data_IF_304568837699
#
_entry.id   IF_304568837699
#
_cell.length_a   1.000
_cell.length_b   1.000
_cell.length_c   1.000
_cell.angle_alpha   90.00
_cell.angle_beta   90.00
_cell.angle_gamma   90.00
#
_symmetry.space_group_name_H-M   'P 1'
#
loop_
_entity.id
_entity.type
_entity.pdbx_description
1 polymer ?
#
# COMPACT_ATOMS: atom_id res chain seq x y z
N UNK A 1 17.74 30.45 -4.72
CA UNK A 1 17.09 30.58 -3.10
C UNK A 1 17.05 28.67 -3.30
N UNK A 2 17.74 28.27 -2.09
CA UNK A 2 17.08 26.79 -2.10
C UNK A 2 16.03 26.63 -1.21
N UNK A 3 14.95 26.28 -1.85
CA UNK A 3 13.72 26.21 -0.68
C UNK A 3 13.70 25.48 0.15
N UNK A 4 13.88 25.86 1.48
CA UNK A 4 14.67 25.47 2.73
C UNK A 4 12.90 24.78 3.42
N UNK A 5 11.92 24.57 2.70
CA UNK A 5 10.63 23.87 2.42
C UNK A 5 10.67 22.60 3.13
N UNK A 6 10.16 21.82 4.01
CA UNK A 6 10.07 20.53 4.24
C UNK A 6 9.36 19.26 2.93
N UNK A 7 10.03 18.72 2.74
CA UNK A 7 9.67 17.79 1.77
C UNK A 7 8.15 17.40 2.14
N UNK A 8 7.30 17.12 0.82
CA UNK A 8 6.02 17.14 0.79
C UNK A 8 5.65 15.33 0.66
N UNK A 9 4.80 14.65 1.66
CA UNK A 9 4.52 13.47 1.10
C UNK A 9 2.99 13.19 0.80
N UNK A 10 2.38 12.35 0.59
CA UNK A 10 1.08 12.24 0.46
C UNK A 10 0.82 10.26 0.73
N UNK A 11 0.54 9.79 1.55
CA UNK A 11 -0.05 9.02 1.87
C UNK A 11 -1.50 8.33 2.47
N UNK A 12 -1.61 7.15 1.85
CA UNK A 12 -3.26 6.36 1.55
C UNK A 12 -2.99 5.46 2.59
N UNK A 13 -4.28 5.47 3.02
CA UNK A 13 -4.47 4.22 4.03
C UNK A 13 -3.57 4.17 5.55
N UNK A 14 -3.92 5.68 5.69
CA UNK A 14 -3.03 6.30 7.12
C UNK A 14 -3.48 6.30 8.46
N UNK A 15 -4.90 5.57 8.20
CA UNK A 15 -5.19 5.77 10.09
C UNK A 15 -4.78 4.63 10.46
N UNK A 16 -4.16 3.53 9.72
CA UNK A 16 -3.46 1.86 10.87
C UNK A 16 -2.45 1.38 10.05
N UNK A 17 -1.60 0.46 10.38
CA UNK A 17 -1.06 -0.41 9.93
C UNK A 17 -0.16 -0.09 9.29
N UNK A 18 0.57 -0.73 8.28
CA UNK A 18 1.54 -0.15 7.10
C UNK A 18 1.34 1.18 6.70
N UNK A 19 0.39 1.58 6.36
CA UNK A 19 0.34 3.07 6.18
C UNK A 19 0.26 4.32 7.25
N UNK A 20 -0.26 3.98 8.29
CA UNK A 20 0.28 4.07 9.63
C UNK A 20 1.74 5.00 10.28
N UNK A 21 2.63 3.67 9.84
CA UNK A 21 3.51 3.51 10.24
C UNK A 21 4.45 4.36 9.12
N UNK A 22 4.03 4.22 7.77
CA UNK A 22 4.93 4.86 6.56
C UNK A 22 4.53 6.27 7.10
N UNK A 23 3.92 6.49 7.14
CA UNK A 23 3.13 8.10 7.81
C UNK A 23 3.95 8.85 9.08
N UNK A 24 4.21 7.63 9.79
CA UNK A 24 4.96 8.29 11.00
C UNK A 24 6.78 8.18 10.88
N UNK A 25 7.20 7.27 9.69
CA UNK A 25 8.55 7.03 9.34
C UNK A 25 8.75 8.48 8.71
N UNK A 26 7.86 8.98 7.49
CA UNK A 26 8.16 9.86 6.80
C UNK A 26 8.16 11.46 7.31
N UNK A 27 6.69 11.74 9.14
CA UNK A 27 7.89 12.22 9.63
C UNK A 27 8.65 12.59 10.45
N UNK A 28 9.31 11.49 11.02
CA UNK A 28 9.98 11.45 11.75
C UNK A 28 11.67 11.93 10.72
N UNK A 29 11.65 11.64 9.52
CA UNK A 29 12.31 11.98 8.14
C UNK A 29 12.08 13.21 7.88
N UNK A 30 11.62 13.86 8.75
CA UNK A 30 11.17 15.04 8.08
C UNK A 30 10.30 15.92 7.09
N UNK A 31 9.17 14.95 6.68
CA UNK A 31 8.46 15.33 5.51
C UNK A 31 7.40 15.74 6.33
N UNK A 32 6.68 17.03 5.49
CA UNK A 32 5.07 17.43 6.14
C UNK A 32 3.99 16.10 5.64
N UNK A 33 3.22 15.83 5.64
CA UNK A 33 2.13 14.78 5.10
C UNK A 33 0.72 15.65 4.64
N UNK A 34 0.42 14.93 3.58
CA UNK A 34 -1.28 14.87 3.36
C UNK A 34 -1.25 13.25 3.35
N UNK A 35 -2.30 12.84 4.23
CA UNK A 35 -2.55 11.63 4.48
C UNK A 35 -4.19 11.39 4.35
N UNK A 36 -4.79 10.30 4.02
CA UNK A 36 -6.14 9.51 3.65
C UNK A 36 -6.52 8.42 4.02
N UNK A 37 -7.61 8.43 4.77
CA UNK A 37 -8.22 7.32 4.87
C UNK A 37 -9.82 7.03 5.23
N UNK A 38 -10.44 6.11 4.69
CA UNK A 38 -11.88 5.93 4.85
C UNK A 38 -12.92 6.16 6.08
N UNK A 39 -11.90 6.35 7.07
CA UNK A 39 -12.58 6.41 8.54
C UNK A 39 -11.96 7.53 9.43
N UNK A 40 -12.45 8.14 10.05
CA UNK A 40 -12.35 9.73 10.88
C UNK A 40 -11.40 9.40 11.68
N UNK A 41 -10.75 7.83 11.93
CA UNK A 41 -9.44 7.63 12.69
C UNK A 41 -8.61 8.62 12.14
N UNK A 42 -8.06 8.92 10.73
CA UNK A 42 -7.33 9.85 9.87
C UNK A 42 -7.09 10.80 10.77
N UNK A 43 -7.73 11.39 11.35
CA UNK A 43 -7.79 12.38 12.20
C UNK A 43 -6.98 12.79 13.23
N UNK A 44 -7.58 11.96 13.84
CA UNK A 44 -6.58 11.34 15.34
C UNK A 44 -5.11 10.72 15.29
N UNK A 45 -5.05 10.40 13.76
CA UNK A 45 -3.57 9.98 13.45
C UNK A 45 -2.61 11.11 13.01
N UNK A 46 -3.51 11.98 12.45
CA UNK A 46 -2.66 13.39 11.70
C UNK A 46 -2.31 14.10 13.40
N UNK A 47 -2.23 14.01 15.06
CA UNK A 47 -1.88 14.06 15.24
C UNK A 47 -0.82 13.82 16.31
N UNK A 48 -1.00 12.32 15.97
CA UNK A 48 0.20 11.24 15.87
C UNK A 48 1.77 11.52 15.30
N UNK A 49 1.37 11.58 13.73
CA UNK A 49 1.99 12.44 13.05
C UNK A 49 3.27 13.86 13.53
N UNK A 50 2.24 14.51 13.92
CA UNK A 50 2.18 16.28 14.41
C UNK A 50 3.69 15.58 15.59
N UNK A 51 3.12 15.26 16.45
CA UNK A 51 4.01 14.63 17.44
C UNK A 51 5.47 14.20 17.22
N UNK A 52 5.47 13.06 16.20
CA UNK A 52 6.47 12.57 15.52
C UNK A 52 7.68 13.34 14.95
N UNK A 53 6.68 14.68 14.55
CA UNK A 53 8.10 15.74 14.30
C UNK A 53 7.47 16.42 12.00
N UNK A 54 6.05 16.00 11.72
CA UNK A 54 5.65 16.85 10.66
C UNK A 54 5.15 18.06 10.98
N UNK A 55 5.59 18.93 10.75
CA UNK A 55 5.04 20.28 10.59
C UNK A 55 3.80 20.69 10.21
N UNK A 56 3.19 20.21 9.32
CA UNK A 56 1.87 20.71 8.32
C UNK A 56 1.52 18.81 8.01
N UNK A 57 0.33 18.57 8.83
CA UNK A 57 -0.54 17.15 8.63
C UNK A 57 -1.81 17.46 7.66
N UNK A 58 -2.18 17.83 7.02
CA UNK A 58 -3.32 17.42 6.40
C UNK A 58 -3.97 16.52 5.87
N UNK A 59 -5.33 15.95 7.32
CA UNK A 59 -5.63 14.83 6.94
C UNK A 59 -7.30 15.01 6.31
N UNK A 60 -7.41 14.16 5.29
CA UNK A 60 -8.45 13.77 4.16
C UNK A 60 -9.40 12.39 4.33
N UNK A 61 -10.17 11.97 5.24
CA UNK A 61 -11.35 11.88 5.49
C UNK A 61 -11.86 11.45 3.90
N UNK A 62 -12.12 10.44 3.47
CA UNK A 62 -12.74 10.48 2.01
C UNK A 62 -12.11 8.72 1.38
N UNK A 63 -13.36 8.16 0.56
CA UNK A 63 -13.28 6.75 0.04
C UNK A 63 -12.33 6.91 -0.94
N UNK A 64 -11.08 5.84 -1.34
CA UNK A 64 -9.98 6.07 -2.59
C UNK A 64 -10.73 5.29 -3.50
N UNK A 65 -11.52 4.62 -2.90
CA UNK A 65 -12.30 3.97 -4.92
C UNK A 65 -12.91 4.70 -5.63
N UNK A 66 -13.01 5.82 -4.88
CA UNK A 66 -13.69 6.45 -5.67
C UNK A 66 -13.06 7.86 -6.88
N UNK A 67 -13.49 8.62 -7.75
CA UNK A 67 -12.76 9.72 -8.48
C UNK A 67 -12.62 10.64 -7.84
N UNK A 68 -13.91 11.37 -6.73
CA UNK A 68 -14.05 12.18 -6.06
C UNK A 68 -13.17 12.16 -4.88
N UNK A 69 -12.97 10.94 -4.38
CA UNK A 69 -12.32 11.00 -3.25
C UNK A 69 -10.77 11.22 -3.49
N UNK A 70 -10.21 10.62 -4.56
CA UNK A 70 -8.62 10.91 -4.74
C UNK A 70 -9.12 12.24 -5.58
N UNK A 71 -9.73 12.98 -5.93
CA UNK A 71 -9.51 13.99 -6.42
C UNK A 71 -9.45 15.16 -5.43
N UNK A 72 -10.43 14.55 -4.16
CA UNK A 72 -10.38 15.47 -2.98
C UNK A 72 -9.21 15.13 -2.20
N UNK A 73 -8.08 14.42 -1.94
CA UNK A 73 -6.93 13.83 -1.65
C UNK A 73 -6.00 14.75 -2.56
N UNK A 74 -6.17 14.91 -3.48
CA UNK A 74 -4.89 15.39 -4.72
C UNK A 74 -4.93 16.99 -4.54
N UNK A 75 -6.10 17.59 -4.38
CA UNK A 75 -6.48 18.91 -3.99
C UNK A 75 -6.33 19.38 -3.09
N UNK A 76 -6.34 18.68 -1.97
CA UNK A 76 -5.58 18.80 -0.50
C UNK A 76 -4.34 19.23 -0.95
N UNK A 77 -3.35 17.99 -1.17
CA UNK A 77 -2.18 18.59 -1.77
C UNK A 77 -1.60 19.17 -2.66
N UNK A 78 -2.37 20.08 -3.54
CA UNK A 78 -2.11 20.90 -4.08
C UNK A 78 -2.13 22.20 -3.79
N UNK A 79 -3.47 22.52 -2.62
CA UNK A 79 -3.36 23.69 -1.94
C UNK A 79 -2.67 24.29 -1.31
N UNK A 80 -1.71 23.27 -0.46
CA UNK A 80 -0.32 23.42 -0.26
C UNK A 80 0.97 24.49 -0.83
N UNK A 81 0.52 24.35 -1.59
CA UNK A 81 1.32 25.05 -3.12
C UNK A 81 2.75 24.71 -2.78
N UNK A 82 3.17 24.00 -2.50
CA UNK A 82 4.34 22.75 -2.63
C UNK A 82 4.41 21.73 -3.45
N UNK A 83 5.70 21.05 -4.26
CA UNK A 83 5.24 19.49 -4.68
C UNK A 83 5.62 18.53 -3.71
N UNK A 84 5.18 17.87 -4.38
CA UNK A 84 4.85 16.43 -3.22
C UNK A 84 5.87 15.62 -4.20
N UNK A 85 6.97 15.62 -3.02
CA UNK A 85 8.34 14.68 -3.09
C UNK A 85 7.95 13.30 -2.95
N UNK A 86 6.88 12.89 -2.50
CA UNK A 86 6.63 11.60 -2.35
C UNK A 86 5.22 11.05 -2.51
N UNK A 87 5.01 9.94 -3.05
CA UNK A 87 3.89 9.34 -2.84
C UNK A 87 3.49 8.04 -2.04
N UNK A 88 3.42 7.69 -1.53
CA UNK A 88 3.16 6.10 -0.65
C UNK A 88 1.59 6.04 -0.67
N UNK A 89 1.24 5.05 -2.09
CA UNK A 89 0.36 4.30 -2.08
C UNK A 89 0.14 3.13 -1.56
N UNK A 90 -0.87 3.21 -0.32
CA UNK A 90 -0.62 2.32 0.21
C UNK A 90 -1.68 1.50 0.80
N UNK A 91 -3.18 2.54 0.34
CA UNK A 91 -4.45 2.20 0.72
C UNK A 91 -4.90 1.01 -0.16
N UNK A 92 -5.54 -0.26 0.57
CA UNK A 92 -5.97 -1.07 0.15
C UNK A 92 -6.53 -2.26 0.76
N UNK A 93 -7.36 -2.77 0.33
CA UNK A 93 -8.42 -3.40 1.06
C UNK A 93 -8.53 -5.44 0.51
N UNK A 94 -8.67 -6.22 1.54
CA UNK A 94 -8.70 -7.74 1.39
C UNK A 94 -9.88 -8.11 1.52
N UNK A 95 -10.46 -9.23 0.84
CA UNK A 95 -11.85 -10.23 0.70
C UNK A 95 -11.43 -11.59 1.05
N UNK A 96 -11.87 -11.89 2.41
CA UNK A 96 -12.07 -13.60 2.04
C UNK A 96 -13.04 -14.47 1.54
N UNK A 97 -13.22 -15.49 1.81
CA UNK A 97 -14.08 -16.38 1.47
C UNK A 97 -14.33 -16.89 0.17
N UNK A 98 -14.35 -17.93 -0.71
CA UNK A 98 -15.03 -18.51 -1.69
C UNK A 98 -15.21 -17.03 -2.68
N UNK A 99 -15.13 -16.98 -3.81
CA UNK A 99 -15.25 -16.11 -4.74
C UNK A 99 -16.73 -15.95 -5.02
N UNK A 100 -17.63 -17.47 -5.74
CA UNK A 100 -19.02 -17.40 -5.45
C UNK A 100 -20.06 -17.17 -4.30
N UNK A 101 -18.93 -16.97 -2.78
CA UNK A 101 -19.98 -16.87 -2.10
C UNK A 101 -19.70 -15.26 -1.02
N UNK A 102 -19.03 -14.78 -2.11
CA UNK A 102 -18.88 -12.90 -1.72
C UNK A 102 -20.06 -12.06 -2.79
N UNK A 103 -20.20 -10.92 -1.66
CA UNK A 103 -21.12 -9.97 -2.54
C UNK A 103 -19.94 -8.90 -3.24
N UNK A 104 -20.58 -9.45 -4.63
CA UNK A 104 -20.10 -8.27 -5.75
C UNK A 104 -19.65 -7.14 -5.71
N UNK A 105 -20.21 -6.60 -4.75
CA UNK A 105 -19.61 -5.09 -4.62
C UNK A 105 -19.06 -5.08 -3.33
N UNK A 106 -18.95 -5.49 -3.00
CA UNK A 106 -17.60 -5.87 -1.82
C UNK A 106 -16.36 -6.24 -2.79
N UNK A 107 -16.88 -7.30 -3.82
CA UNK A 107 -15.40 -7.61 -4.86
C UNK A 107 -14.90 -6.70 -5.69
N UNK A 108 -16.42 -5.52 -6.31
CA UNK A 108 -16.15 -4.12 -6.71
C UNK A 108 -15.18 -3.31 -6.18
N UNK A 109 -15.24 -3.21 -4.67
CA UNK A 109 -15.03 -2.41 -3.89
C UNK A 109 -13.38 -2.59 -3.84
N UNK A 110 -13.08 -3.72 -3.68
CA UNK A 110 -11.72 -4.19 -3.56
C UNK A 110 -10.58 -3.66 -4.61
N UNK A 111 -11.29 -4.05 -5.71
CA UNK A 111 -10.64 -3.81 -7.18
C UNK A 111 -10.60 -2.00 -7.49
N UNK A 112 -11.66 -0.95 -7.39
CA UNK A 112 -11.89 -0.05 -7.24
C UNK A 112 -10.94 0.82 -6.18
N UNK A 113 -11.01 0.30 -4.63
CA UNK A 113 -9.73 0.85 -4.18
C UNK A 113 -8.52 0.73 -4.44
N UNK A 114 -7.83 -0.97 -4.25
CA UNK A 114 -6.86 -1.29 -4.93
C UNK A 114 -5.91 -1.10 -6.14
N UNK A 115 -6.68 -1.16 -7.46
CA UNK A 115 -6.29 -0.46 -8.26
C UNK A 115 -6.80 0.77 -8.92
N UNK A 116 -8.14 0.50 -9.21
CA UNK A 116 -8.65 1.82 -9.92
C UNK A 116 -8.12 3.09 -9.36
N UNK A 117 -8.41 3.37 -7.93
CA UNK A 117 -8.28 4.50 -7.47
C UNK A 117 -6.75 4.55 -6.81
N UNK A 118 -5.82 3.78 -6.72
CA UNK A 118 -4.38 3.65 -6.89
C UNK A 118 -3.98 3.81 -7.79
N UNK A 119 -4.60 3.66 -8.77
CA UNK A 119 -3.58 4.22 -10.34
C UNK A 119 -3.84 5.66 -10.49
N UNK A 120 -5.15 5.98 -10.51
CA UNK A 120 -6.01 7.17 -10.65
C UNK A 120 -5.03 8.44 -10.11
N UNK A 121 -4.25 8.01 -8.74
CA UNK A 121 -3.61 8.85 -7.64
C UNK A 121 -2.44 9.07 -8.41
N UNK A 122 -2.17 7.81 -8.74
CA UNK A 122 -0.42 7.75 -9.19
C UNK A 122 -0.06 8.59 -10.44
N UNK A 123 -1.72 8.37 -11.41
CA UNK A 123 -0.85 9.28 -12.63
C UNK A 123 -1.68 10.60 -11.98
N UNK A 124 -1.83 10.83 -11.43
CA UNK A 124 -2.34 12.45 -11.04
C UNK A 124 -0.94 13.11 -10.68
N UNK A 125 -0.61 12.76 -9.78
CA UNK A 125 0.90 12.76 -8.89
C UNK A 125 2.32 12.90 -9.88
N UNK A 126 2.17 11.19 -10.57
CA UNK A 126 2.98 11.32 -11.35
C UNK A 126 3.63 11.80 -12.58
N UNK A 127 2.19 12.80 -12.85
CA UNK A 127 2.43 13.85 -14.07
C UNK A 127 2.69 15.22 -13.64
N UNK A 128 2.62 15.35 -12.39
CA UNK A 128 3.37 16.88 -11.99
C UNK A 128 4.76 16.04 -11.40
N UNK A 129 5.29 15.17 -11.34
CA UNK A 129 6.81 14.78 -10.58
C UNK A 129 7.26 14.05 -12.04
N UNK A 130 6.97 14.05 -13.18
CA UNK A 130 7.39 13.89 -14.33
C UNK A 130 7.69 15.07 -15.09
N UNK A 131 6.74 16.38 -14.97
CA UNK A 131 7.09 17.94 -15.69
C UNK A 131 8.37 18.26 -14.78
N UNK A 132 8.26 17.83 -13.63
CA UNK A 132 9.66 18.24 -12.53
C UNK A 132 11.05 18.07 -12.45
N UNK A 133 10.90 16.73 -13.31
CA UNK A 133 11.95 15.44 -13.75
C UNK A 133 12.37 15.26 -12.06
N UNK A 134 11.13 15.23 -10.67
CA UNK A 134 11.77 15.00 -9.43
C UNK A 134 10.73 14.46 -8.50
N UNK A 135 11.13 12.94 -8.09
CA UNK A 135 9.93 12.39 -7.40
C UNK A 135 10.10 11.17 -6.97
N UNK A 136 9.35 10.48 -5.82
CA UNK A 136 9.54 9.18 -5.24
C UNK A 136 8.13 8.92 -5.35
N UNK A 137 7.52 7.16 -5.62
CA UNK A 137 6.73 7.08 -5.76
C UNK A 137 6.94 5.30 -4.87
N UNK A 138 5.87 5.08 -3.88
CA UNK A 138 5.96 3.88 -3.30
C UNK A 138 4.62 3.22 -3.14
N UNK A 139 4.40 2.17 -3.89
CA UNK A 139 3.50 1.27 -4.23
C UNK A 139 3.43 0.00 -3.24
N UNK A 140 2.39 0.39 -2.32
CA UNK A 140 2.67 -1.30 -1.22
C UNK A 140 1.52 -2.72 -1.76
N UNK A 141 2.56 -3.20 -2.41
CA UNK A 141 2.27 -4.75 -3.23
C UNK A 141 1.82 -5.69 -2.15
N UNK A 142 2.29 -6.90 -2.86
CA UNK A 142 2.40 -7.63 -1.66
C UNK A 142 2.95 -9.29 -2.52
N UNK A 143 3.66 -10.05 -1.35
CA UNK A 143 3.97 -11.37 -1.56
C UNK A 143 2.53 -12.06 -2.40
N UNK A 144 1.56 -11.68 -2.00
CA UNK A 144 -0.10 -12.36 -2.32
C UNK A 144 0.00 -12.70 -3.59
N UNK A 145 1.04 -11.29 -4.46
CA UNK A 145 0.89 -11.09 -6.11
C UNK A 145 1.42 -12.20 -6.78
N UNK A 146 2.24 -13.20 -5.99
CA UNK A 146 3.09 -14.10 -6.44
C UNK A 146 2.44 -15.39 -6.66
N UNK A 147 0.98 -15.47 -6.16
CA UNK A 147 0.26 -16.85 -5.51
C UNK A 147 -1.01 -17.15 -5.94
N UNK A 148 -1.54 -17.44 -6.75
CA UNK A 148 -2.87 -17.56 -6.54
C UNK A 148 -3.46 -18.20 -5.73
N UNK A 149 -4.68 -16.90 -5.16
CA UNK A 149 -4.90 -16.84 -4.34
C UNK A 149 -6.36 -17.80 -3.67
N UNK A 150 -6.32 -18.72 -3.51
CA UNK A 150 -7.91 -19.62 -3.19
C UNK A 150 -8.33 -18.80 -2.18
N UNK A 151 -9.65 -18.74 -1.94
CA UNK A 151 -10.59 -17.58 -1.21
C UNK A 151 -9.88 -15.98 -0.99
N UNK A 152 -8.89 -15.75 -1.21
CA UNK A 152 -8.97 -14.26 -1.91
C UNK A 152 -8.41 -14.19 -3.21
N UNK A 153 -9.01 -14.73 -4.24
CA UNK A 153 -8.76 -14.59 -5.67
C UNK A 153 -8.57 -13.21 -6.15
N UNK A 154 -9.59 -12.44 -5.90
CA UNK A 154 -9.39 -11.04 -6.33
C UNK A 154 -8.02 -10.03 -4.98
N UNK A 155 -8.19 -10.20 -4.14
CA UNK A 155 -7.49 -9.52 -3.82
C UNK A 155 -5.80 -10.15 -3.83
N UNK A 156 -5.69 -11.53 -4.26
CA UNK A 156 -3.66 -11.76 -4.94
C UNK A 156 -4.44 -11.32 -6.37
N UNK A 157 -5.03 -11.35 -7.63
CA UNK A 157 -5.14 -10.68 -8.73
C UNK A 157 -4.95 -9.05 -8.42
N UNK A 158 -5.63 -8.51 -7.66
CA UNK A 158 -4.85 -6.49 -7.14
C UNK A 158 -3.79 -6.38 -6.88
N UNK A 159 -2.71 -7.68 -6.53
CA UNK A 159 -1.60 -7.19 -5.97
C UNK A 159 -0.80 -7.79 -6.70
N UNK A 160 -0.79 -8.73 -7.71
CA UNK A 160 -0.10 -8.92 -8.82
C UNK A 160 0.01 -8.08 -9.82
N UNK A 161 -1.91 -7.15 -10.06
CA UNK A 161 -1.56 -5.95 -11.33
C UNK A 161 -0.27 -5.29 -10.36
N UNK A 162 -0.71 -4.79 -9.16
CA UNK A 162 0.39 -3.46 -9.05
C UNK A 162 1.80 -3.54 -8.62
N UNK A 163 2.28 -5.12 -8.61
CA UNK A 163 3.39 -5.72 -8.61
C UNK A 163 3.49 -5.14 -10.11
N UNK A 164 3.24 -5.72 -10.84
CA UNK A 164 3.49 -5.83 -12.60
C UNK A 164 3.68 -4.33 -13.19
N UNK A 165 2.79 -3.41 -12.36
CA UNK A 165 2.52 -2.07 -12.87
C UNK A 165 3.52 -1.23 -12.51
N UNK A 166 4.05 -1.38 -11.30
CA UNK A 166 5.31 -0.92 -10.09
C UNK A 166 6.41 -0.95 -11.36
N UNK A 167 6.58 -1.88 -11.99
CA UNK A 167 7.93 -2.17 -12.75
C UNK A 167 7.82 -1.26 -14.26
N UNK A 168 6.86 -1.45 -14.66
CA UNK A 168 6.38 -1.07 -15.60
C UNK A 168 6.62 0.50 -15.60
N UNK A 169 6.01 1.09 -14.72
CA UNK A 169 5.85 2.73 -14.63
C UNK A 169 7.19 3.20 -13.91
N UNK A 170 8.29 2.05 -13.28
CA UNK A 170 9.26 2.90 -12.90
C UNK A 170 10.09 2.38 -14.22
N UNK A 171 10.03 1.57 -15.04
CA UNK A 171 10.85 1.72 -16.53
C UNK A 171 10.47 3.06 -16.79
N UNK A 172 9.26 3.28 -17.53
CA UNK A 172 8.96 4.24 -18.45
C UNK A 172 9.20 6.01 -17.67
N UNK A 173 9.25 5.57 -16.14
CA UNK A 173 9.43 7.14 -15.37
C UNK A 173 11.17 7.26 -15.13
N UNK A 174 12.05 6.25 -15.33
CA UNK A 174 13.46 6.22 -15.35
C UNK A 174 14.30 7.42 -16.02
N UNK A 175 14.16 8.15 -17.14
CA UNK A 175 14.33 9.16 -17.52
C UNK A 175 13.75 10.49 -17.27
N UNK A 176 12.99 10.40 -16.45
CA UNK A 176 12.21 11.43 -15.72
C UNK A 176 12.50 12.17 -14.21
N UNK A 177 13.72 11.18 -14.03
CA UNK A 177 14.02 11.71 -12.72
C UNK A 177 13.29 11.47 -11.56
N UNK A 178 12.50 9.87 -11.57
CA UNK A 178 10.95 10.11 -10.78
C UNK A 178 10.91 8.40 -10.59
N UNK A 179 11.52 7.48 -9.35
CA UNK A 179 11.56 6.37 -8.56
C UNK A 179 10.71 5.97 -8.12
N UNK A 180 10.23 4.42 -8.80
CA UNK A 180 8.87 3.79 -8.43
C UNK A 180 9.74 2.46 -7.74
N UNK A 181 9.44 2.28 -6.00
CA UNK A 181 9.83 1.16 -5.66
C UNK A 181 8.14 0.68 -5.31
N UNK A 182 7.94 -0.42 -5.36
CA UNK A 182 7.39 -1.69 -4.74
C UNK A 182 7.39 -2.69 -3.76
N UNK A 183 6.95 -2.48 -2.47
CA UNK A 183 6.92 -2.99 -1.19
C UNK A 183 5.83 -3.61 -1.24
N UNK A 184 6.65 -5.03 -0.87
CA UNK A 184 5.78 -6.29 -0.54
C UNK A 184 6.05 -7.46 0.43
N UNK A 185 5.11 -6.59 1.20
CA UNK A 185 4.91 -7.27 2.92
C UNK A 185 4.39 -8.54 2.72
N UNK A 186 4.71 -9.32 3.75
CA UNK A 186 4.25 -10.70 4.34
C UNK A 186 3.09 -10.49 4.35
N UNK A 187 2.55 -11.51 5.56
CA UNK A 187 1.41 -11.67 6.67
C UNK A 187 2.13 -10.24 7.54
N UNK A 188 1.13 -9.16 7.43
CA UNK A 188 1.48 -7.99 9.02
C UNK A 188 0.40 -7.97 9.90
N UNK A 189 0.90 -7.41 11.12
CA UNK A 189 -0.07 -7.28 12.06
C UNK A 189 -0.94 -5.70 11.96
N UNK A 190 -2.19 -5.99 11.54
CA UNK A 190 -2.97 -5.07 10.96
C UNK A 190 -4.31 -5.05 11.32
N UNK A 191 -5.09 -4.17 10.99
CA UNK A 191 -6.53 -4.48 10.66
C UNK A 191 -7.26 -5.11 9.45
N UNK A 192 -6.21 -5.42 8.85
CA UNK A 192 -6.06 -5.77 7.58
C UNK A 192 -6.79 -7.43 7.59
N UNK A 193 -6.27 -8.08 8.36
CA UNK A 193 -7.48 -9.59 8.27
C UNK A 193 -8.97 -9.68 9.27
N UNK A 194 -9.58 -8.25 9.82
CA UNK A 194 -10.39 -8.07 10.40
C UNK A 194 -11.29 -7.81 9.61
N UNK A 195 -10.72 -6.96 8.69
CA UNK A 195 -11.46 -6.15 7.66
C UNK A 195 -11.86 -7.12 6.61
N UNK A 196 -11.43 -7.87 6.68
CA UNK A 196 -11.52 -9.30 4.92
C UNK A 196 -11.97 -10.48 5.45
N UNK A 197 -12.43 -10.03 6.78
CA UNK A 197 -13.21 -11.37 7.35
C UNK A 197 -12.36 -12.77 7.16
N UNK A 198 -11.04 -12.84 7.92
CA UNK A 198 -9.95 -14.05 7.67
C UNK A 198 -9.50 -13.90 8.95
N UNK A 199 -10.12 -13.61 9.96
CA UNK A 199 -9.17 -14.14 11.69
C UNK A 199 -9.91 -15.41 11.92
N UNK A 200 -10.35 -16.50 11.46
CA UNK A 200 -10.64 -17.53 11.50
C UNK A 200 -9.72 -18.54 11.11
N UNK A 201 -8.93 -18.11 9.97
CA UNK A 201 -7.89 -18.73 8.90
C UNK A 201 -6.46 -18.99 9.69
N UNK A 202 -6.24 -20.05 9.31
CA UNK A 202 -4.74 -20.07 9.34
C UNK A 202 -3.55 -18.63 8.83
N UNK A 203 -3.63 -18.22 8.10
CA UNK A 203 -3.23 -17.10 7.78
C UNK A 203 -3.70 -15.52 8.47
N UNK A 204 -4.70 -15.68 8.95
CA UNK A 204 -5.53 -14.36 10.31
C UNK A 204 -5.20 -15.17 11.30
N UNK A 205 -5.10 -16.15 11.86
CA UNK A 205 -4.76 -16.46 13.70
C UNK A 205 -2.97 -16.26 13.35
N UNK A 206 -2.26 -16.63 12.31
CA UNK A 206 -1.07 -16.81 12.45
C UNK A 206 0.15 -15.81 12.91
N UNK A 207 1.15 -16.05 13.03
CA UNK A 207 2.27 -15.40 13.47
C UNK A 207 2.48 -14.25 12.06
N UNK A 208 2.49 -13.05 12.11
CA UNK A 208 2.60 -12.00 11.52
C UNK A 208 3.75 -11.45 11.54
N UNK A 209 4.38 -9.91 10.84
CA UNK A 209 5.58 -9.47 10.67
C UNK A 209 4.95 -7.97 11.47
N UNK A 210 6.07 -7.30 11.93
CA UNK A 210 5.47 -5.88 12.20
C UNK A 210 5.64 -5.05 11.62
N UNK A 211 4.43 -4.10 11.72
CA UNK A 211 3.67 -3.17 10.86
C UNK A 211 5.34 -2.06 10.71
N UNK A 212 5.45 -1.31 11.77
CA UNK A 212 6.98 -0.66 11.92
C UNK A 212 7.66 -1.06 10.73
N UNK A 213 8.52 -2.31 11.44
CA UNK A 213 9.65 -2.94 10.35
C UNK A 213 9.36 -3.08 8.79
N UNK A 214 7.77 -3.47 8.43
CA UNK A 214 7.78 -2.82 7.43
C UNK A 214 7.77 -2.02 6.44
N UNK A 215 7.17 -0.67 7.28
CA UNK A 215 7.08 0.27 6.86
C UNK A 215 8.14 1.28 6.61
N UNK A 216 9.65 0.74 7.80
CA UNK A 216 10.41 0.97 8.12
C UNK A 216 11.50 0.83 6.71
N UNK A 217 10.96 -0.57 6.52
CA UNK A 217 11.96 -1.15 5.20
C UNK A 217 11.35 -0.70 3.80
N UNK A 218 10.16 -0.50 3.45
CA UNK A 218 9.43 -0.10 2.66
C UNK A 218 9.91 1.51 2.27
N UNK A 219 10.26 2.27 3.21
CA UNK A 219 10.73 3.73 3.23
C UNK A 219 12.16 4.14 2.80
N UNK A 220 13.20 3.24 3.16
CA UNK A 220 13.85 3.17 3.11
C UNK A 220 14.93 2.41 1.83
N UNK A 221 14.34 1.74 1.63
CA UNK A 221 14.02 1.36 -0.14
C UNK A 221 13.48 2.12 -1.26
N UNK A 222 12.22 2.84 -0.63
CA UNK A 222 12.29 4.06 -1.55
C UNK A 222 12.99 5.34 -1.68
N UNK A 223 13.69 5.62 -0.20
CA UNK A 223 14.79 6.84 -0.36
C UNK A 223 15.81 6.13 -0.84
N UNK A 224 16.55 5.17 -1.45
CA UNK A 224 17.58 4.56 -2.09
C UNK A 224 17.35 4.66 -3.60
N UNK A 225 16.12 4.65 -4.06
CA UNK A 225 15.11 4.28 -5.00
C UNK A 225 15.57 2.51 -5.42
N UNK A 226 15.01 1.96 -4.81
CA UNK A 226 15.30 0.56 -5.28
C UNK A 226 14.08 0.21 -5.89
N UNK A 227 14.18 -0.88 -6.41
CA UNK A 227 12.50 -1.13 -7.61
C UNK A 227 11.90 -1.83 -6.78
N UNK A 228 12.35 -2.84 -6.00
CA UNK A 228 11.52 -3.58 -5.02
C UNK A 228 11.81 -3.99 -3.93
N UNK A 229 11.13 -4.50 -3.13
CA UNK A 229 11.45 -4.35 -1.41
C UNK A 229 10.88 -5.33 -1.17
N UNK A 230 10.72 -6.92 -0.95
CA UNK A 230 10.07 -7.78 0.03
C UNK A 230 10.27 -7.70 1.72
N UNK A 231 9.71 -7.19 2.08
CA UNK A 231 9.63 -7.10 4.14
C UNK A 231 9.92 -8.91 4.23
N UNK A 232 11.18 -8.59 5.40
CA UNK A 232 11.68 -9.93 5.55
C UNK A 232 12.04 -11.36 4.75
N UNK A 233 12.98 -11.72 5.30
CA UNK A 233 14.11 -12.97 4.79
C UNK A 233 12.65 -14.18 4.39
N UNK A 234 12.58 -14.87 5.35
CA UNK A 234 11.14 -15.66 4.94
C UNK A 234 10.08 -15.69 3.84
N UNK A 235 9.62 -14.11 4.10
CA UNK A 235 8.95 -13.89 2.61
C UNK A 235 9.46 -14.04 1.17
N UNK A 236 11.15 -13.75 1.56
CA UNK A 236 12.16 -13.14 0.13
C UNK A 236 11.87 -14.98 -0.37
N UNK A 237 12.10 -15.90 0.66
CA UNK A 237 12.38 -17.14 -0.37
C UNK A 237 11.14 -17.71 -0.25
N UNK A 238 10.50 -17.41 -0.10
CA UNK A 238 8.61 -17.68 -0.60
C UNK A 238 8.47 -17.12 -1.70
N UNK A 239 9.08 -15.92 -1.67
CA UNK A 239 8.50 -15.15 -3.37
C UNK A 239 9.32 -16.14 -4.60
N UNK A 240 10.39 -16.33 -4.12
CA UNK A 240 11.60 -17.04 -4.89
C UNK A 240 11.52 -18.22 -5.37
N UNK A 241 10.36 -18.89 -4.39
CA UNK A 241 10.21 -20.45 -4.81
C UNK A 241 9.04 -20.45 -5.59
N UNK A 242 8.08 -19.15 -5.23
CA UNK A 242 6.85 -19.20 -6.20
C UNK A 242 7.24 -18.95 -7.36
N UNK A 243 7.90 -18.76 -8.12
CA UNK A 243 8.36 -18.17 -9.48
C UNK A 243 8.38 -19.39 -10.07
N UNK A 244 9.01 -20.60 -9.41
CA UNK A 244 9.50 -22.03 -9.82
C UNK A 244 8.14 -23.02 -9.50
N UNK A 245 7.38 -22.64 -8.58
CA UNK A 245 6.69 -23.75 -8.62
C UNK A 245 5.14 -23.91 -9.29
N UNK A 246 5.19 -24.93 -9.68
CA UNK A 246 3.60 -24.64 -10.75
C UNK A 246 2.30 -23.85 -9.87
N UNK A 247 1.70 -23.48 -10.70
CA UNK A 247 0.26 -22.11 -9.95
C UNK A 247 -1.22 -23.54 -9.22
N UNK A 248 -0.87 -24.47 -9.60
CA UNK A 248 -2.17 -25.23 -9.27
C UNK A 248 -1.75 -25.72 -7.33
N UNK A 249 -0.27 -25.87 -7.38
CA UNK A 249 0.01 -26.26 -6.42
C UNK A 249 0.37 -25.44 -5.31
N UNK A 250 1.07 -23.96 -5.39
CA UNK A 250 0.29 -22.22 -4.65
C UNK A 250 -0.98 -22.59 -4.58
N UNK A 251 -1.83 -22.37 -5.71
CA UNK A 251 -3.66 -22.37 -5.19
C UNK A 251 -3.91 -23.38 -4.13
N UNK A 252 -3.36 -24.42 -4.34
CA UNK A 252 -3.51 -25.79 -3.48
C UNK A 252 -3.39 -25.25 -1.75
N UNK A 253 -1.91 -24.74 -1.99
CA UNK A 253 -1.11 -24.41 -0.82
C UNK A 253 -1.91 -22.97 0.20
N UNK A 254 -2.00 -22.30 -0.67
CA UNK A 254 -2.69 -21.23 -0.16
C UNK A 254 -4.31 -20.98 0.19
N UNK A 255 -5.18 -22.87 -0.61
CA UNK A 255 -6.19 -23.05 0.20
C UNK A 255 -6.63 -23.32 1.42
N UNK A 256 -4.97 -23.88 1.83
CA UNK A 256 -4.74 -24.51 3.54
C UNK A 256 -4.37 -23.25 4.36
N UNK A 257 -4.09 -22.17 3.81
CA UNK A 257 -3.91 -20.81 4.88
C UNK A 257 -5.10 -20.15 5.09
N UNK A 258 -6.07 -19.87 3.71
CA UNK A 258 -7.05 -18.45 3.37
C UNK A 258 -8.15 -19.79 3.72
N UNK A 259 -8.71 -21.06 3.42
CA UNK A 259 -10.02 -21.44 3.98
C UNK A 259 -10.82 -20.86 5.41
N UNK A 260 -11.52 -20.76 5.11
CA UNK A 260 -12.25 -20.28 6.80
C UNK A 260 -12.67 -21.99 7.35
N UNK A 261 -12.58 -21.04 8.83
CA UNK A 261 -12.29 -22.22 9.68
C UNK A 261 -10.70 -23.21 9.78
N UNK A 262 -9.81 -22.96 8.85
CA UNK A 262 -8.83 -23.30 8.97
C UNK A 262 -7.67 -22.90 9.86
N UNK A 263 -7.97 -21.76 10.67
CA UNK A 263 -7.46 -21.57 12.19
C UNK A 263 -6.87 -22.89 13.51
N UNK A 264 -5.74 -23.29 13.79
CA UNK A 264 -5.80 -24.29 14.72
C UNK A 264 -6.67 -23.45 15.45
N UNK A 265 -7.56 -24.71 16.24
CA UNK A 265 -8.31 -24.71 17.64
C UNK A 265 -7.23 -24.59 18.83
#
# INVERSE_FOLDING_TARGET
MTDNSRPLAIVTGASTGIGYELALVCARNGFDLVVAADEAKIRQSAEDFRKAGAQVVEAVETDLATTEGNDKLYNAARALNRPVAALLANAGRGLGHAFLDQDFAAVRHVIDTNVTGTLYLIHRVAKDMRARKAGRILITGSVAGYIPGSFQAVYNGTKAFLDNFAFALRDELKQAGVTVTVLEPGPTETAFFERAGMLDTAVGAGKKDDAAMVAQTGFDAMMRGDGDIVSGWKNKVQTTLANVTPAGVLAAQHRKMAQPGSAKK
#
